data_IF_037478453486
#
_entry.id   IF_037478453486
#
_cell.length_a   1.000
_cell.length_b   1.000
_cell.length_c   1.000
_cell.angle_alpha   90.00
_cell.angle_beta   90.00
_cell.angle_gamma   90.00
#
_symmetry.space_group_name_H-M   'P 1'
#
loop_
_entity.id
_entity.type
_entity.pdbx_description
1 polymer ?
#
# COMPACT_ATOMS: atom_id res chain seq x y z
N UNK A 1 9.33 -6.74 13.42
CA UNK A 1 8.46 -6.14 12.72
C UNK A 1 8.70 -4.74 12.36
N UNK A 2 9.62 -3.72 11.14
CA UNK A 2 8.96 -2.33 10.86
C UNK A 2 7.87 -2.08 10.26
N UNK A 3 7.05 -1.26 10.52
CA UNK A 3 6.11 -0.54 9.88
C UNK A 3 6.05 0.60 8.98
N UNK A 4 5.47 0.73 7.83
CA UNK A 4 4.87 2.38 7.57
C UNK A 4 3.50 2.10 7.38
N UNK A 5 2.73 3.43 8.08
CA UNK A 5 1.64 3.61 7.32
C UNK A 5 1.84 5.10 6.78
N UNK A 6 0.81 4.66 5.37
CA UNK A 6 0.40 5.73 4.82
C UNK A 6 -0.94 6.43 5.11
N UNK A 7 -1.03 7.32 5.19
CA UNK A 7 -2.70 8.45 5.72
C UNK A 7 -2.91 9.39 4.54
N UNK A 8 -3.63 8.55 3.84
CA UNK A 8 -4.43 9.49 2.64
C UNK A 8 -5.65 10.39 3.07
N UNK A 9 -5.67 10.46 4.12
CA UNK A 9 -6.59 11.59 4.78
C UNK A 9 -6.08 12.90 4.77
N UNK A 10 -7.10 14.30 4.31
CA UNK A 10 -6.62 15.15 4.07
C UNK A 10 -6.84 15.95 5.47
N UNK A 11 -7.71 15.21 6.56
CA UNK A 11 -7.92 15.78 7.78
C UNK A 11 -6.47 14.93 8.78
N UNK A 12 -5.82 14.76 8.08
CA UNK A 12 -4.40 14.10 8.88
C UNK A 12 -4.97 13.44 9.57
N UNK A 13 -3.99 13.33 11.11
CA UNK A 13 -4.36 12.54 12.13
C UNK A 13 -5.78 12.65 13.01
N UNK A 14 -6.36 13.92 12.86
CA UNK A 14 -7.87 13.92 13.32
C UNK A 14 -9.04 13.34 12.32
N UNK A 15 -8.47 13.03 11.28
CA UNK A 15 -9.73 12.11 10.56
C UNK A 15 -9.89 10.71 10.72
N UNK A 16 -11.14 10.46 10.93
CA UNK A 16 -11.54 8.76 11.32
C UNK A 16 -10.69 8.25 10.41
N UNK A 17 -9.95 8.24 9.49
CA UNK A 17 -9.36 7.00 8.70
C UNK A 17 -7.98 6.99 9.28
N UNK A 18 -7.59 7.67 9.81
CA UNK A 18 -5.92 7.32 11.37
C UNK A 18 -6.84 7.34 12.32
N UNK A 19 -7.56 7.53 13.30
CA UNK A 19 -8.33 7.18 14.23
C UNK A 19 -8.69 5.83 14.30
N UNK A 20 -9.36 5.27 13.09
CA UNK A 20 -9.50 3.98 12.82
C UNK A 20 -8.11 2.84 12.37
N UNK A 21 -7.42 3.22 11.69
CA UNK A 21 -5.95 2.85 11.81
C UNK A 21 -5.10 3.06 12.94
N UNK A 22 -5.62 3.54 14.07
CA UNK A 22 -4.31 3.73 15.02
C UNK A 22 -5.24 2.39 15.66
N UNK A 23 -6.34 1.84 15.52
CA UNK A 23 -5.92 0.82 16.63
C UNK A 23 -5.61 -0.33 15.58
N UNK A 24 -5.36 -0.35 14.09
CA UNK A 24 -4.76 -1.31 13.60
C UNK A 24 -3.25 -1.40 14.28
N UNK A 25 -2.72 -0.23 14.70
CA UNK A 25 -1.33 0.11 14.94
C UNK A 25 -1.50 -0.68 16.43
N UNK A 26 -1.94 -0.21 17.41
CA UNK A 26 -2.47 -1.07 18.71
C UNK A 26 -2.57 -2.20 18.44
N UNK A 27 -2.79 -2.75 17.38
CA UNK A 27 -2.88 -4.48 17.62
C UNK A 27 -1.00 -4.97 16.87
N UNK A 28 -0.88 -4.23 16.22
CA UNK A 28 0.18 -4.64 15.30
C UNK A 28 1.31 -4.50 16.66
N UNK A 29 1.54 -3.24 17.94
CA UNK A 29 2.26 -2.88 18.86
C UNK A 29 2.30 -4.15 19.30
N UNK A 30 1.15 -4.33 20.23
CA UNK A 30 0.77 -5.79 20.88
C UNK A 30 1.67 -6.66 20.68
N UNK A 31 1.92 -7.37 19.16
CA UNK A 31 2.86 -8.16 18.63
C UNK A 31 4.53 -7.76 18.87
N UNK A 32 4.61 -6.65 18.67
CA UNK A 32 5.85 -6.62 18.91
C UNK A 32 6.86 -5.59 17.42
N UNK A 33 5.79 -4.90 17.07
CA UNK A 33 5.97 -3.99 15.61
C UNK A 33 6.33 -2.56 16.28
N UNK A 34 7.27 -2.43 15.30
CA UNK A 34 7.69 -0.58 15.83
C UNK A 34 7.17 -0.08 14.11
N UNK A 35 5.86 0.75 14.39
CA UNK A 35 5.37 1.60 13.49
C UNK A 35 5.57 3.02 13.47
N UNK A 36 5.97 3.84 11.93
CA UNK A 36 6.08 4.81 11.47
C UNK A 36 4.97 5.41 10.81
N UNK A 37 4.01 6.63 10.80
CA UNK A 37 2.88 6.90 10.44
C UNK A 37 2.98 8.27 9.65
N UNK A 38 3.06 8.24 8.32
CA UNK A 38 3.03 9.14 7.27
C UNK A 38 1.80 9.87 6.46
N UNK A 39 1.40 11.02 6.89
CA UNK A 39 0.36 11.37 6.45
C UNK A 39 0.49 12.59 5.12
N UNK A 40 0.18 11.78 4.24
CA UNK A 40 0.56 12.36 2.94
C UNK A 40 -0.38 13.65 2.65
N UNK A 41 -1.56 14.31 3.37
CA UNK A 41 -2.00 15.45 3.36
C UNK A 41 -0.94 16.81 3.86
N UNK A 42 0.30 16.24 4.77
CA UNK A 42 1.35 17.23 5.23
C UNK A 42 2.89 17.08 4.25
N UNK A 43 2.68 16.16 3.28
CA UNK A 43 3.65 15.82 2.20
C UNK A 43 3.83 16.55 0.60
N UNK A 44 4.87 16.87 0.34
CA UNK A 44 4.84 17.27 -0.53
C UNK A 44 5.03 16.03 -2.38
N UNK A 45 3.79 15.26 -2.11
CA UNK A 45 3.97 14.42 -3.39
C UNK A 45 3.34 15.05 -4.20
N UNK A 46 4.03 15.10 -5.70
CA UNK A 46 3.57 15.76 -6.81
C UNK A 46 2.58 14.54 -7.80
N UNK A 47 1.51 15.04 -8.13
CA UNK A 47 1.17 13.97 -9.40
C UNK A 47 2.17 13.05 -9.97
N UNK A 48 2.02 12.19 -10.96
CA UNK A 48 2.80 11.77 -12.02
C UNK A 48 2.93 12.53 -13.00
N UNK A 49 4.18 12.94 -14.01
CA UNK A 49 4.22 13.44 -14.74
C UNK A 49 4.32 12.19 -16.08
N UNK A 50 4.16 11.01 -15.94
CA UNK A 50 4.01 9.96 -17.22
C UNK A 50 5.79 10.14 -18.02
N UNK A 51 6.64 10.53 -17.55
CA UNK A 51 7.71 10.80 -18.14
C UNK A 51 9.00 9.71 -18.45
N UNK A 52 8.25 8.11 -17.51
CA UNK A 52 8.69 7.21 -18.40
C UNK A 52 10.17 7.09 -17.43
N UNK A 53 10.70 8.34 -16.92
CA UNK A 53 12.15 8.34 -16.12
C UNK A 53 12.31 7.10 -15.09
N UNK A 54 11.54 6.76 -14.43
CA UNK A 54 11.48 5.10 -13.25
C UNK A 54 11.62 4.29 -13.87
N UNK A 55 11.17 3.79 -15.60
CA UNK A 55 11.48 2.94 -16.13
C UNK A 55 13.13 2.51 -16.58
N UNK A 56 13.58 4.00 -17.35
CA UNK A 56 14.42 3.99 -17.72
C UNK A 56 15.97 4.42 -16.37
N UNK A 57 16.00 4.67 -15.58
CA UNK A 57 16.89 4.88 -15.00
C UNK A 57 16.55 4.51 -13.02
N UNK A 58 15.35 3.85 -13.00
CA UNK A 58 14.84 3.81 -11.71
C UNK A 58 14.41 4.32 -10.88
N UNK A 59 14.41 5.17 -10.95
CA UNK A 59 14.22 6.65 -9.96
C UNK A 59 13.29 7.59 -10.64
N UNK A 60 12.47 8.42 -9.89
CA UNK A 60 11.56 9.51 -10.29
C UNK A 60 12.42 10.46 -9.95
N UNK A 61 12.59 11.31 -11.05
CA UNK A 61 13.00 12.43 -11.43
C UNK A 61 12.68 13.90 -10.87
N UNK A 62 11.30 13.86 -10.16
CA UNK A 62 10.81 14.62 -9.17
C UNK A 62 11.59 15.49 -8.30
N UNK A 63 11.79 16.62 -7.79
CA UNK A 63 12.49 16.71 -6.22
C UNK A 63 11.27 17.02 -5.17
N UNK A 64 10.48 16.02 -4.94
CA UNK A 64 9.30 16.18 -3.59
C UNK A 64 9.93 15.39 -2.62
N UNK A 65 8.86 14.60 -2.05
CA UNK A 65 9.12 13.51 -0.49
C UNK A 65 8.60 12.21 -1.34
N UNK A 66 8.38 12.20 -2.93
CA UNK A 66 8.19 10.58 -2.87
C UNK A 66 9.03 9.46 -2.34
N UNK A 67 10.37 10.08 -3.40
CA UNK A 67 11.82 9.44 -3.15
C UNK A 67 12.37 8.87 -1.36
N UNK A 68 11.65 9.81 -0.74
CA UNK A 68 11.83 9.49 0.32
C UNK A 68 11.33 8.32 1.60
N UNK A 69 9.92 8.81 0.94
CA UNK A 69 8.77 7.81 1.48
C UNK A 69 8.93 6.45 1.39
N UNK A 70 9.14 6.06 -0.37
CA UNK A 70 9.77 5.18 -1.21
C UNK A 70 10.43 4.39 -0.66
N UNK A 71 11.95 5.07 0.12
CA UNK A 71 13.26 5.05 0.50
C UNK A 71 12.62 4.29 2.11
N UNK A 72 11.85 5.07 2.64
CA UNK A 72 11.51 4.60 4.07
C UNK A 72 10.45 2.77 4.04
N UNK A 73 9.63 2.98 3.06
CA UNK A 73 9.06 1.64 2.84
C UNK A 73 9.81 0.27 2.28
N UNK A 74 11.21 0.98 1.35
CA UNK A 74 11.64 -0.02 1.15
C UNK A 74 12.74 -0.82 2.28
N UNK A 75 12.77 -0.69 3.37
CA UNK A 75 13.45 -0.53 4.42
C UNK A 75 12.37 -0.89 5.63
N UNK A 76 11.21 -1.32 5.26
CA UNK A 76 10.59 -1.72 6.19
C UNK A 76 10.06 -3.70 6.01
N UNK A 77 9.62 -3.29 6.99
CA UNK A 77 8.91 -5.49 6.71
C UNK A 77 7.39 -5.37 6.55
N UNK A 78 6.49 -4.25 6.58
CA UNK A 78 5.31 -4.28 6.47
C UNK A 78 4.67 -2.63 5.78
N UNK A 79 3.51 -2.64 5.34
CA UNK A 79 3.04 -1.37 4.43
C UNK A 79 1.22 -1.13 5.57
N UNK A 80 0.86 -0.44 5.46
CA UNK A 80 -0.44 -0.15 5.92
C UNK A 80 -0.97 0.70 5.08
N UNK A 81 -1.68 0.62 4.32
CA UNK A 81 -2.53 2.00 3.21
C UNK A 81 -3.99 2.81 3.75
N UNK A 82 -4.18 3.58 3.81
CA UNK A 82 -5.17 4.12 5.03
C UNK A 82 -5.98 5.17 4.30
N UNK A 83 -6.92 5.15 3.42
CA UNK A 83 -8.03 5.90 2.87
C UNK A 83 -9.05 6.51 3.23
N UNK A 84 -9.92 7.70 3.33
CA UNK A 84 -11.29 7.79 2.97
C UNK A 84 -11.88 7.19 1.78
N UNK A 85 -12.64 7.18 1.62
CA UNK A 85 -13.35 7.10 0.32
C UNK A 85 -13.97 8.33 -0.24
N UNK A 86 -13.29 8.61 -1.62
CA UNK A 86 -13.63 9.60 -1.72
C UNK A 86 -13.96 9.46 -3.27
N UNK A 87 -15.35 9.98 -3.70
CA UNK A 87 -16.06 9.46 -5.44
C UNK A 87 -15.72 8.27 -5.34
N UNK A 88 -16.10 7.10 -4.68
CA UNK A 88 -15.60 5.81 -5.44
C UNK A 88 -14.15 5.54 -5.36
N UNK A 89 -13.38 6.30 -4.76
CA UNK A 89 -11.76 6.18 -4.87
C UNK A 89 -11.07 6.27 -3.99
N UNK A 90 -9.96 5.86 -3.50
CA UNK A 90 -8.80 6.73 -2.66
C UNK A 90 -8.47 8.09 -2.53
N UNK A 91 -8.70 8.69 -1.53
CA UNK A 91 -8.07 10.19 -1.82
C UNK A 91 -7.04 10.84 -2.57
N UNK A 92 -7.12 11.93 -3.41
CA UNK A 92 -6.44 12.39 -4.40
C UNK A 92 -4.68 12.00 -3.67
N UNK A 93 -4.51 12.01 -2.45
CA UNK A 93 -3.09 12.53 -1.68
C UNK A 93 -2.54 10.90 -2.23
N UNK A 94 -3.48 9.96 -1.18
CA UNK A 94 -3.17 8.86 -1.54
C UNK A 94 -2.91 7.88 -3.06
N UNK A 95 -3.42 8.42 -3.99
CA UNK A 95 -3.54 7.82 -5.29
C UNK A 95 -2.43 8.47 -6.45
N UNK A 96 -2.01 10.17 -6.34
CA UNK A 96 -0.80 10.36 -6.46
C UNK A 96 0.59 9.66 -5.91
N UNK A 97 0.61 9.13 -4.55
CA UNK A 97 1.76 8.39 -4.17
C UNK A 97 1.80 7.04 -5.10
N UNK A 98 0.27 6.40 -5.36
CA UNK A 98 0.21 4.97 -5.76
C UNK A 98 0.94 5.51 -7.15
N UNK A 99 0.35 6.58 -8.24
CA UNK A 99 0.71 6.95 -9.76
C UNK A 99 2.30 6.96 -9.57
N UNK A 100 2.69 7.57 -8.99
CA UNK A 100 3.92 7.75 -8.82
C UNK A 100 5.19 6.23 -8.55
N UNK A 101 4.44 5.23 -8.01
CA UNK A 101 5.02 3.45 -7.75
C UNK A 101 5.14 3.09 -8.79
N UNK A 102 4.85 3.41 -10.51
CA UNK A 102 4.89 2.72 -11.56
C UNK A 102 6.24 1.80 -11.93
N UNK A 103 7.13 1.95 -11.60
CA UNK A 103 8.39 1.63 -11.79
C UNK A 103 8.76 0.15 -10.78
N UNK A 104 8.27 1.11 -9.29
CA UNK A 104 7.67 0.18 -7.93
C UNK A 104 6.98 -1.40 -8.39
N UNK A 105 5.74 -0.78 -8.98
CA UNK A 105 4.88 -1.73 -9.46
C UNK A 105 5.60 -3.34 -10.43
N UNK A 106 5.82 -1.97 -12.06
CA UNK A 106 6.21 -3.26 -12.97
C UNK A 106 7.63 -3.95 -12.59
N UNK A 107 8.20 -3.88 -11.46
CA UNK A 107 9.45 -4.47 -10.83
C UNK A 107 8.91 -5.12 -9.95
N UNK A 108 7.98 -5.10 -9.56
CA UNK A 108 6.87 -5.67 -7.87
C UNK A 108 8.37 -4.91 -6.62
N UNK A 109 8.90 -3.78 -6.67
CA UNK A 109 10.07 -3.34 -5.77
C UNK A 109 9.46 -3.68 -4.30
N UNK A 110 8.82 -3.84 -3.50
CA UNK A 110 8.25 -3.87 -2.54
C UNK A 110 7.73 -6.02 -2.04
N UNK A 111 8.41 -6.45 -3.21
CA UNK A 111 8.25 -7.93 -2.62
C UNK A 111 8.72 -8.70 -0.57
N UNK A 112 8.51 -9.14 -0.32
CA UNK A 112 8.90 -9.67 0.64
C UNK A 112 7.94 -9.31 2.17
N UNK A 113 7.25 -8.04 1.67
CA UNK A 113 6.81 -7.62 3.18
C UNK A 113 5.14 -7.99 2.75
N UNK A 114 4.39 -7.73 3.98
CA UNK A 114 3.18 -7.72 4.28
C UNK A 114 1.95 -6.28 4.47
N UNK A 115 0.92 -6.28 4.40
CA UNK A 115 0.59 -5.48 3.69
C UNK A 115 -1.13 -5.44 4.68
N UNK A 116 -1.77 -4.42 5.17
CA UNK A 116 -3.24 -4.63 5.20
C UNK A 116 -3.85 -3.02 4.47
N UNK A 117 -5.12 -3.00 4.66
CA UNK A 117 -5.75 -1.96 3.60
C UNK A 117 -7.21 -1.06 5.09
N UNK A 118 -6.76 0.32 5.50
CA UNK A 118 -8.05 0.62 6.19
C UNK A 118 -9.14 1.90 5.41
N UNK A 119 -10.13 1.82 5.73
CA UNK A 119 -10.99 2.62 4.49
C UNK A 119 -11.90 3.14 5.20
N UNK A 120 -12.36 4.73 5.56
CA UNK A 120 -13.69 4.60 5.89
C UNK A 120 -14.20 5.47 5.07
N UNK A 121 -15.57 6.03 4.90
CA UNK A 121 -16.84 6.82 4.42
C UNK A 121 -18.26 7.18 4.85
N UNK A 122 -18.01 8.24 4.32
CA UNK A 122 -19.52 8.59 4.66
C UNK A 122 -20.52 7.95 4.32
N UNK A 123 -20.71 6.86 3.66
CA UNK A 123 -21.62 6.17 2.68
C UNK A 123 -21.63 5.13 2.46
N UNK A 124 -20.46 3.86 2.52
CA UNK A 124 -20.63 2.87 1.89
C UNK A 124 -19.79 2.70 0.69
N UNK A 125 -19.15 1.62 -0.05
CA UNK A 125 -18.49 1.41 -1.12
C UNK A 125 -16.80 1.35 -0.64
N UNK A 126 -16.87 0.70 0.92
CA UNK A 126 -15.50 0.73 1.25
C UNK A 126 -14.77 -0.73 0.69
N UNK A 127 -15.35 -1.81 0.78
CA UNK A 127 -14.73 -3.03 0.47
C UNK A 127 -14.17 -2.93 -1.28
N UNK A 128 -14.72 -2.68 -2.23
CA UNK A 128 -14.04 -2.10 -3.89
C UNK A 128 -12.91 -1.36 -3.77
N UNK A 129 -12.75 -0.25 -2.26
CA UNK A 129 -11.66 0.62 -2.24
C UNK A 129 -10.52 -0.32 -1.48
N UNK A 130 -11.02 -1.02 -0.51
CA UNK A 130 -9.92 -2.05 0.05
C UNK A 130 -9.67 -2.86 -0.87
N UNK A 131 -10.34 -3.65 -1.88
CA UNK A 131 -9.74 -4.44 -2.64
C UNK A 131 -8.69 -3.63 -3.68
N UNK A 132 -9.15 -2.76 -4.35
CA UNK A 132 -8.12 -1.87 -4.67
C UNK A 132 -7.17 -1.51 -4.17
N UNK A 133 -6.72 -1.22 -2.81
CA UNK A 133 -5.78 -0.81 -2.78
C UNK A 133 -4.89 -2.12 -2.17
N UNK A 134 -5.51 -3.15 -2.18
CA UNK A 134 -4.75 -4.81 -1.81
C UNK A 134 -4.26 -5.25 -3.24
N UNK A 135 -5.05 -4.98 -4.01
CA UNK A 135 -4.37 -4.94 -5.36
C UNK A 135 -3.67 -4.13 -5.92
N UNK A 136 -3.16 -3.11 -4.91
CA UNK A 136 -2.00 -2.39 -5.40
C UNK A 136 -0.77 -2.91 -4.67
N UNK A 137 -1.23 -3.18 -3.66
CA UNK A 137 -0.12 -4.05 -2.59
C UNK A 137 0.57 -4.94 -3.28
N UNK A 138 -0.45 -6.07 -4.06
CA UNK A 138 -0.08 -7.02 -4.69
C UNK A 138 1.31 -6.98 -6.02
N UNK A 139 0.89 -5.70 -6.29
CA UNK A 139 1.09 -5.49 -7.97
C UNK A 139 2.79 -4.84 -7.89
N UNK A 140 2.84 -4.41 -6.20
CA UNK A 140 4.29 -3.82 -5.66
C UNK A 140 4.76 -4.96 -5.25
N UNK A 141 4.42 -6.44 -4.74
CA UNK A 141 5.11 -7.56 -4.44
C UNK A 141 4.82 -7.64 -2.75
N UNK A 142 3.57 -6.72 -2.61
CA UNK A 142 3.65 -6.96 -1.00
C UNK A 142 2.47 -8.15 -1.10
N UNK A 143 2.57 -8.64 0.11
CA UNK A 143 1.26 -9.88 0.46
C UNK A 143 0.00 -9.29 1.51
N UNK A 144 -0.76 -8.59 0.37
CA UNK A 144 -1.89 -7.89 1.89
C UNK A 144 -2.31 -9.26 2.53
N UNK A 145 -3.01 -9.20 3.69
CA UNK A 145 -3.31 -9.88 5.38
C UNK A 145 -4.79 -9.72 5.09
N UNK A 146 -5.24 -8.67 4.68
CA UNK A 146 -6.52 -8.45 4.44
C UNK A 146 -6.89 -6.75 5.23
N UNK A 147 -8.37 -6.21 5.24
CA UNK A 147 -8.53 -5.19 5.43
C UNK A 147 -9.78 -4.70 6.18
N UNK A 148 -9.45 -3.49 6.86
CA UNK A 148 -10.49 -3.01 7.63
C UNK A 148 -11.10 -1.92 7.81
N UNK A 149 -12.72 -1.32 7.59
CA UNK A 149 -13.60 -0.41 7.22
C UNK A 149 -14.52 -0.05 8.38
N UNK A 150 -15.08 1.56 8.05
CA UNK A 150 -16.19 1.74 8.86
C UNK A 150 -16.91 3.22 8.19
N UNK A 151 -18.41 2.82 7.72
CA UNK A 151 -18.79 3.72 7.44
C UNK A 151 -19.43 4.36 8.29
N UNK A 152 -19.19 5.64 8.17
CA UNK A 152 -19.02 7.19 9.61
C UNK A 152 -20.86 7.60 9.93
N UNK A 153 -21.26 7.39 8.48
CA UNK A 153 -23.45 7.73 8.29
C UNK A 153 -23.74 6.68 9.06
N UNK A 154 -23.17 5.52 8.95
CA UNK A 154 -23.81 4.68 10.20
C UNK A 154 -23.33 4.41 11.43
N UNK A 155 -22.81 5.04 11.71
CA UNK A 155 -22.89 5.14 13.11
C UNK A 155 -22.98 6.49 13.94
N UNK A 156 -23.68 5.90 15.08
CA UNK A 156 -24.47 6.97 15.61
C UNK A 156 -23.39 7.60 17.04
N UNK A 157 -22.98 8.56 16.49
CA UNK A 157 -22.05 9.64 17.38
C UNK A 157 -20.42 9.58 16.52
N UNK A 158 -19.46 9.91 17.00
CA UNK A 158 -17.93 9.71 16.51
C UNK A 158 -17.00 9.21 17.09
N UNK A 159 -17.87 7.69 17.54
CA UNK A 159 -17.11 6.65 18.61
C UNK A 159 -17.21 5.37 17.20
N UNK A 160 -16.21 4.45 17.25
CA UNK A 160 -16.43 3.11 16.39
C UNK A 160 -16.64 1.92 17.22
N UNK A 161 -18.09 1.29 16.66
CA UNK A 161 -18.15 0.10 17.25
C UNK A 161 -16.97 -0.54 17.97
N UNK A 162 -17.56 -1.45 18.99
CA UNK A 162 -16.22 -2.17 19.77
C UNK A 162 -16.00 -3.42 18.64
N UNK A 163 -17.07 -3.89 17.80
CA UNK A 163 -16.39 -4.96 16.96
C UNK A 163 -15.58 -4.26 15.84
N UNK A 164 -15.68 -3.19 15.48
CA UNK A 164 -14.89 -2.88 14.64
C UNK A 164 -13.55 -2.11 14.94
N UNK A 165 -13.37 -1.84 16.44
CA UNK A 165 -12.54 -1.60 16.79
C UNK A 165 -11.67 -2.87 17.11
N UNK A 166 -12.42 -4.11 17.55
CA UNK A 166 -11.92 -5.27 17.52
C UNK A 166 -11.32 -5.85 16.42
N UNK A 167 -12.04 -6.19 15.52
CA UNK A 167 -11.48 -6.13 13.79
C UNK A 167 -9.98 -5.33 13.87
N UNK A 168 -10.20 -4.42 13.91
CA UNK A 168 -9.12 -3.50 13.35
C UNK A 168 -7.48 -3.64 14.29
N UNK A 169 -7.92 -3.98 15.56
CA UNK A 169 -6.75 -4.38 16.60
C UNK A 169 -6.59 -5.52 16.02
N UNK A 170 -7.09 -6.56 15.50
CA UNK A 170 -6.74 -7.99 15.42
C UNK A 170 -6.27 -8.41 13.97
N UNK A 171 -6.81 -7.09 13.16
CA UNK A 171 -6.01 -7.28 11.75
C UNK A 171 -4.58 -6.93 12.00
N UNK A 172 -3.95 -5.55 12.56
CA UNK A 172 -2.93 -5.32 13.44
C UNK A 172 -1.88 -6.54 13.89
N UNK A 173 -2.66 -7.48 14.64
CA UNK A 173 -1.76 -8.73 15.13
C UNK A 173 -1.99 -9.40 13.80
N UNK A 174 -2.78 -10.32 13.03
CA UNK A 174 -2.68 -10.78 12.27
C UNK A 174 -1.38 -10.19 11.18
N UNK A 175 -1.09 -9.08 10.80
CA UNK A 175 -0.15 -8.59 9.93
C UNK A 175 1.02 -8.69 10.96
N UNK A 176 1.58 -8.71 12.21
CA UNK A 176 2.72 -9.50 12.31
C UNK A 176 2.85 -10.57 12.42
N UNK A 177 1.83 -11.34 12.65
CA UNK A 177 2.04 -12.81 12.74
C UNK A 177 2.27 -13.32 11.59
N UNK A 178 1.93 -13.34 10.30
CA UNK A 178 2.18 -13.20 9.25
C UNK A 178 3.16 -12.99 8.64
N UNK A 179 3.58 -11.52 9.43
CA UNK A 179 4.64 -11.52 8.28
C UNK A 179 5.72 -12.22 9.69
N UNK A 180 6.02 -13.35 10.82
CA UNK A 180 7.11 -13.83 11.18
C UNK A 180 6.45 -15.12 10.75
N UNK A 181 5.64 -15.60 10.57
CA UNK A 181 5.23 -16.81 10.10
C UNK A 181 5.50 -17.11 9.10
N UNK A 182 6.01 -15.83 7.84
CA UNK A 182 6.19 -16.18 6.07
C UNK A 182 4.29 -16.60 5.80
N UNK A 183 3.17 -16.68 6.44
CA UNK A 183 1.92 -16.97 6.05
C UNK A 183 1.77 -16.69 4.26
N UNK A 184 1.43 -17.67 3.95
CA UNK A 184 1.01 -17.30 2.71
C UNK A 184 -0.13 -17.01 2.53
N UNK A 185 -0.36 -16.45 1.78
CA UNK A 185 -1.92 -15.79 0.80
C UNK A 185 -2.26 -16.64 -0.71
N UNK A 186 -3.01 -17.28 -0.53
CA UNK A 186 -2.95 -17.86 -1.77
C UNK A 186 -3.93 -17.28 -3.04
N UNK A 187 -4.84 -16.21 -2.68
CA UNK A 187 -5.22 -15.86 -3.61
C UNK A 187 -4.82 -14.47 -3.82
N UNK A 188 -3.75 -13.91 -2.58
CA UNK A 188 -2.78 -13.21 -3.34
C UNK A 188 -1.67 -13.29 -4.13
N UNK A 189 -0.91 -14.53 -4.25
CA UNK A 189 -0.54 -15.56 -4.49
C UNK A 189 -0.39 -15.76 -6.00
N UNK A 190 -1.77 -16.30 -6.47
CA UNK A 190 -2.56 -16.46 -7.77
C UNK A 190 -2.47 -15.07 -8.42
N UNK A 191 -2.86 -14.08 -7.69
CA UNK A 191 -2.85 -12.66 -8.67
C UNK A 191 -1.55 -11.91 -8.72
N UNK A 192 -0.82 -12.15 -7.82
CA UNK A 192 0.76 -12.28 -7.84
C UNK A 192 1.38 -12.87 -9.27
N UNK A 193 1.28 -13.96 -9.69
CA UNK A 193 1.81 -14.75 -10.29
C UNK A 193 1.26 -14.67 -11.77
N UNK A 194 -0.01 -14.30 -12.22
CA UNK A 194 -0.38 -14.06 -13.32
C UNK A 194 -0.21 -12.41 -13.67
N UNK A 195 0.08 -11.40 -12.45
CA UNK A 195 0.48 -10.04 -12.77
C UNK A 195 2.14 -10.12 -13.25
N UNK A 196 3.04 -11.07 -12.68
CA UNK A 196 4.37 -11.17 -12.70
C UNK A 196 4.39 -12.05 -14.45
N UNK A 197 4.01 -12.23 -14.70
CA UNK A 197 3.99 -13.49 -16.31
C UNK A 197 3.56 -12.40 -17.17
N UNK A 198 2.41 -11.35 -16.84
CA UNK A 198 1.99 -10.27 -17.80
C UNK A 198 3.24 -9.08 -18.14
N UNK A 199 3.76 -8.69 -16.83
CA UNK A 199 4.94 -7.66 -16.59
C UNK A 199 6.26 -8.28 -17.13
N UNK A 200 6.83 -10.08 -17.04
CA UNK A 200 7.65 -10.91 -17.86
C UNK A 200 7.42 -10.45 -19.52
N UNK A 201 6.16 -10.73 -19.90
CA UNK A 201 6.04 -10.16 -21.53
C UNK A 201 6.07 -8.43 -21.63
N UNK A 202 5.55 -7.75 -20.53
CA UNK A 202 5.98 -5.99 -21.11
C UNK A 202 7.52 -5.74 -21.28
N UNK A 203 7.89 -6.50 -20.17
CA UNK A 203 9.34 -5.85 -20.06
C UNK A 203 10.47 -6.74 -21.55
N UNK A 204 10.36 -7.81 -22.11
CA UNK A 204 10.55 -8.37 -23.36
C UNK A 204 9.83 -7.02 -24.27
N UNK A 205 8.37 -6.90 -24.07
CA UNK A 205 8.42 -6.05 -25.56
C UNK A 205 9.18 -4.67 -25.15
N UNK A 206 9.30 -4.04 -24.68
CA UNK A 206 9.86 -2.46 -23.83
C UNK A 206 10.71 -2.64 -23.70
N UNK A 207 11.98 -3.61 -23.75
CA UNK A 207 13.30 -3.57 -22.99
C UNK A 207 14.43 -2.97 -24.03
N UNK A 208 14.14 -1.84 -24.82
CA UNK A 208 14.93 -0.81 -25.74
C UNK A 208 14.18 0.34 -25.09
N UNK A 209 12.99 0.34 -24.51
CA UNK A 209 12.48 1.74 -24.11
C UNK A 209 13.05 1.66 -22.43
N UNK A 210 12.82 0.68 -22.10
CA UNK A 210 12.61 0.60 -20.70
C UNK A 210 13.73 -0.19 -19.98
N UNK A 211 15.53 0.60 -19.87
CA UNK A 211 16.54 -0.99 -20.08
C UNK A 211 17.01 -0.86 -18.76
N UNK A 212 16.39 0.23 -17.49
CA UNK A 212 16.59 -0.03 -16.37
C UNK A 212 15.44 -1.34 -15.71
N UNK A 213 14.29 -1.36 -15.95
CA UNK A 213 13.40 -2.35 -15.56
C UNK A 213 13.81 -3.56 -16.19
N UNK A 214 14.41 -4.14 -17.66
CA UNK A 214 14.47 -4.79 -18.13
C UNK A 214 15.65 -5.47 -17.51
N UNK A 215 16.95 -5.14 -16.99
CA UNK A 215 18.11 -5.56 -16.62
C UNK A 215 17.97 -5.66 -15.03
N UNK A 216 16.71 -5.00 -14.60
CA UNK A 216 16.30 -5.52 -13.02
C UNK A 216 15.39 -6.92 -13.72
N UNK A 217 15.13 -7.24 -14.37
CA UNK A 217 14.11 -8.38 -14.70
C UNK A 217 15.04 -9.63 -14.62
N UNK A 218 16.05 -10.03 -15.44
CA UNK A 218 17.15 -10.59 -15.92
C UNK A 218 18.10 -10.81 -14.52
N UNK A 219 18.31 -9.70 -13.82
CA UNK A 219 18.84 -9.91 -12.58
C UNK A 219 18.27 -10.50 -11.42
N UNK A 220 16.89 -9.99 -11.02
CA UNK A 220 16.11 -10.44 -10.22
C UNK A 220 15.01 -11.45 -10.41
N UNK A 221 14.39 -11.65 -11.63
CA UNK A 221 13.47 -12.88 -12.09
C UNK A 221 13.66 -13.24 -13.40
N UNK A 222 15.04 -13.92 -13.42
CA UNK A 222 15.48 -14.69 -14.07
C UNK A 222 15.20 -14.39 -15.74
N UNK A 223 14.58 -13.61 -15.69
CA UNK A 223 14.37 -12.92 -17.52
C UNK A 223 15.54 -13.43 -18.65
N UNK A 224 15.38 -14.11 -19.71
CA UNK A 224 16.57 -14.81 -20.54
C UNK A 224 15.44 -14.14 -21.85
#
# INVERSE_FOLDING_TARGET
MKMISLVGSPHGLKGNTARLLSHVLEGAIAEGAKTETIILAGTNVLPCLACDTCHRKGHCPQKDEFESIKGKILASDGIVLASPNYIYSVSAQLKAFMDRCCGVVHCMGFEGKYGASVVTSGGGDEEPIAQFMNHFLITTGVTPVGSVWATMGAIAGDDFPEEILRQARDLGKKLVRSWKEKTAVPEAEEERMSFEERMRRLMLYRKEDWPYEYEFWKKHRGLK
#
